data_IF_775791428832
#
_entry.id   IF_775791428832
#
_cell.length_a   1.000
_cell.length_b   1.000
_cell.length_c   1.000
_cell.angle_alpha   90.00
_cell.angle_beta   90.00
_cell.angle_gamma   90.00
#
_symmetry.space_group_name_H-M   'P 1'
#
loop_
_entity.id
_entity.type
_entity.pdbx_description
1 polymer ?
#
# COMPACT_ATOMS: atom_id res chain seq x y z
N UNK A 1 -11.82 7.02 -43.57
CA UNK A 1 -13.03 5.40 -44.07
C UNK A 1 -11.32 4.39 -44.44
N UNK A 2 -11.27 3.49 -43.63
CA UNK A 2 -9.97 2.54 -43.85
C UNK A 2 -10.50 1.29 -44.27
N UNK A 3 -10.03 1.16 -45.79
CA UNK A 3 -10.85 0.04 -46.39
C UNK A 3 -9.90 -1.47 -45.52
N UNK A 4 -11.02 -2.65 -45.34
CA UNK A 4 -10.84 -3.28 -44.45
C UNK A 4 -9.80 -4.28 -45.96
N UNK A 5 -8.64 -4.74 -45.45
CA UNK A 5 -8.36 -5.90 -45.89
C UNK A 5 -9.09 -7.29 -45.82
N UNK A 6 -8.90 -8.71 -46.65
CA UNK A 6 -9.66 -9.83 -46.40
C UNK A 6 -8.88 -10.99 -45.58
N UNK A 7 -8.78 -11.03 -44.72
CA UNK A 7 -8.30 -12.07 -43.77
C UNK A 7 -7.97 -13.40 -44.45
N UNK A 8 -6.62 -13.51 -44.61
CA UNK A 8 -6.59 -15.13 -45.25
C UNK A 8 -6.19 -16.37 -44.39
N UNK A 9 -7.17 -17.21 -44.43
CA UNK A 9 -7.55 -18.61 -43.50
C UNK A 9 -5.74 -19.27 -44.15
N UNK A 10 -5.03 -19.37 -42.77
CA UNK A 10 -3.92 -20.08 -43.24
C UNK A 10 -4.76 -21.31 -41.91
N UNK A 11 -4.50 -22.75 -43.06
CA UNK A 11 -4.64 -24.14 -42.39
C UNK A 11 -3.61 -24.49 -41.79
N UNK A 12 -4.10 -24.25 -40.20
CA UNK A 12 -3.30 -24.47 -39.04
C UNK A 12 -2.78 -26.27 -39.27
N UNK A 13 -1.36 -27.21 -39.55
CA UNK A 13 -0.92 -27.77 -39.84
C UNK A 13 -0.95 -28.55 -38.17
N UNK A 14 -1.89 -29.79 -37.83
CA UNK A 14 -2.52 -30.24 -37.13
C UNK A 14 -1.99 -31.51 -37.03
N UNK A 15 -0.77 -31.40 -36.35
CA UNK A 15 0.25 -32.26 -35.77
C UNK A 15 -0.77 -33.17 -34.82
N UNK A 16 -1.41 -34.11 -35.20
CA UNK A 16 -2.26 -35.35 -34.29
C UNK A 16 -1.54 -36.51 -33.48
N UNK A 17 -0.61 -35.64 -32.12
CA UNK A 17 0.07 -36.54 -31.63
C UNK A 17 -0.90 -37.16 -30.80
N UNK A 18 -1.33 -38.82 -31.39
CA UNK A 18 -2.51 -39.20 -31.03
C UNK A 18 -2.21 -40.15 -29.38
N UNK A 19 -2.64 -38.82 -28.31
CA UNK A 19 -2.59 -39.58 -27.06
C UNK A 19 -4.23 -39.14 -27.20
N UNK A 20 -5.14 -40.14 -26.26
CA UNK A 20 -6.02 -40.29 -26.17
C UNK A 20 -6.30 -39.32 -24.79
N UNK A 21 -7.64 -38.41 -24.77
CA UNK A 21 -7.84 -36.76 -23.76
C UNK A 21 -7.89 -37.48 -21.79
N UNK A 22 -7.82 -38.55 -21.49
CA UNK A 22 -7.95 -39.07 -20.49
C UNK A 22 -6.44 -39.36 -19.74
N UNK A 23 -5.31 -39.41 -20.60
CA UNK A 23 -3.79 -39.37 -20.67
C UNK A 23 -2.91 -37.82 -20.48
N UNK A 24 -3.91 -37.39 -21.57
CA UNK A 24 -2.84 -35.67 -21.50
C UNK A 24 -3.26 -35.04 -20.14
N UNK A 25 -4.54 -35.23 -19.45
CA UNK A 25 -4.66 -34.67 -18.42
C UNK A 25 -4.12 -35.49 -17.28
N UNK A 26 -3.42 -36.09 -17.17
CA UNK A 26 -2.55 -36.88 -16.39
C UNK A 26 -1.48 -36.71 -16.28
N UNK A 27 -0.87 -35.87 -17.29
CA UNK A 27 0.38 -35.27 -17.21
C UNK A 27 0.63 -33.92 -16.97
N UNK A 28 -0.56 -33.27 -17.51
CA UNK A 28 -0.66 -31.64 -17.35
C UNK A 28 -0.91 -31.09 -15.96
N UNK A 29 -2.03 -32.44 -15.46
CA UNK A 29 -2.27 -32.11 -13.70
C UNK A 29 -0.92 -31.57 -13.07
N UNK A 30 0.00 -32.56 -12.71
CA UNK A 30 1.15 -32.39 -11.86
C UNK A 30 2.20 -30.84 -12.39
N UNK A 31 1.93 -30.56 -13.73
CA UNK A 31 2.32 -29.56 -14.29
C UNK A 31 1.53 -28.05 -13.60
N UNK A 32 0.10 -28.42 -13.80
CA UNK A 32 -0.35 -27.07 -13.37
C UNK A 32 -0.84 -26.92 -11.41
N UNK A 33 -0.39 -28.06 -10.81
CA UNK A 33 -0.40 -27.98 -9.60
C UNK A 33 1.21 -27.10 -8.88
N UNK A 34 1.78 -27.97 -10.16
CA UNK A 34 3.50 -26.88 -9.82
C UNK A 34 3.24 -25.72 -9.92
N UNK A 35 2.83 -25.40 -10.96
CA UNK A 35 2.68 -23.31 -11.18
C UNK A 35 2.10 -22.97 -10.29
N UNK A 36 0.54 -23.44 -9.53
CA UNK A 36 0.06 -23.30 -8.68
C UNK A 36 0.79 -22.80 -7.69
N UNK A 37 2.21 -23.87 -7.24
CA UNK A 37 2.47 -23.81 -5.97
C UNK A 37 3.88 -22.72 -6.22
N UNK A 38 4.22 -22.96 -7.55
CA UNK A 38 5.32 -21.94 -7.73
C UNK A 38 4.68 -20.56 -7.79
N UNK A 39 3.32 -19.75 -7.84
CA UNK A 39 2.56 -19.17 -7.81
C UNK A 39 2.43 -18.24 -6.23
N UNK A 40 2.87 -18.97 -5.21
CA UNK A 40 2.74 -18.97 -3.99
C UNK A 40 3.91 -18.47 -3.65
N UNK A 41 4.94 -18.78 -4.30
CA UNK A 41 6.18 -18.49 -4.01
C UNK A 41 6.81 -17.21 -4.55
N UNK A 42 5.74 -16.50 -5.29
CA UNK A 42 5.62 -15.15 -5.98
C UNK A 42 4.55 -14.30 -5.66
N UNK A 43 4.34 -15.01 -4.19
CA UNK A 43 2.98 -13.65 -3.69
C UNK A 43 3.96 -12.39 -3.73
N UNK A 44 3.94 -11.27 -4.70
CA UNK A 44 3.74 -10.30 -4.48
C UNK A 44 2.70 -9.54 -3.30
N UNK A 45 1.86 -9.83 -2.59
CA UNK A 45 1.59 -9.21 -1.45
C UNK A 45 2.21 -9.74 -0.09
N UNK A 46 2.74 -10.46 -0.40
CA UNK A 46 4.23 -10.41 1.24
C UNK A 46 5.16 -9.36 0.91
N UNK A 47 5.43 -9.11 -0.46
CA UNK A 47 6.52 -8.52 -0.81
C UNK A 47 6.04 -7.17 -0.69
N UNK A 48 5.00 -6.90 -0.89
CA UNK A 48 4.12 -5.67 -0.71
C UNK A 48 3.97 -5.09 0.58
N UNK A 49 3.64 -5.79 1.59
CA UNK A 49 3.88 -6.18 3.45
C UNK A 49 5.00 -5.63 3.83
N UNK A 50 6.63 -6.37 3.16
CA UNK A 50 7.46 -5.92 3.96
C UNK A 50 7.88 -4.52 2.81
N UNK A 51 7.72 -4.01 1.76
CA UNK A 51 7.93 -2.98 1.12
C UNK A 51 6.81 -2.06 2.33
N UNK A 52 5.88 -1.82 2.86
CA UNK A 52 5.21 -1.21 3.50
C UNK A 52 6.48 -0.51 5.03
N UNK A 53 7.12 -1.62 5.35
CA UNK A 53 8.58 -1.01 6.28
C UNK A 53 9.17 0.09 6.02
N UNK A 54 9.62 -0.02 4.47
CA UNK A 54 10.26 0.87 4.26
C UNK A 54 9.96 1.84 3.21
N UNK A 55 9.43 1.91 2.43
CA UNK A 55 9.41 2.85 1.24
C UNK A 55 7.78 3.41 1.34
N UNK A 56 6.98 3.74 1.96
CA UNK A 56 6.06 4.27 2.10
C UNK A 56 5.72 5.75 2.83
N UNK A 57 5.78 6.55 2.25
CA UNK A 57 4.83 8.00 2.80
C UNK A 57 5.18 8.80 4.20
N UNK A 58 4.54 8.86 4.73
CA UNK A 58 4.76 9.43 6.17
C UNK A 58 4.53 8.47 7.07
N UNK A 59 5.75 7.77 7.92
CA UNK A 59 5.52 6.97 9.07
C UNK A 59 5.03 7.03 10.44
N UNK A 60 4.27 8.34 10.45
CA UNK A 60 4.09 8.70 11.98
C UNK A 60 3.14 7.91 11.97
N UNK A 61 3.43 6.90 13.20
CA UNK A 61 2.65 6.15 13.82
C UNK A 61 2.57 5.12 13.40
N UNK A 62 2.57 4.44 12.17
CA UNK A 62 2.85 3.50 11.20
C UNK A 62 4.36 2.52 11.67
N UNK A 63 5.77 2.52 11.47
CA UNK A 63 6.55 2.09 11.93
C UNK A 63 7.43 2.96 13.20
N UNK A 64 6.83 4.02 13.16
CA UNK A 64 7.87 5.32 13.93
C UNK A 64 6.72 6.04 15.12
N UNK A 65 7.80 6.15 16.16
CA UNK A 65 6.86 7.18 17.25
C UNK A 65 8.14 7.48 17.90
N UNK A 66 8.15 8.76 18.66
CA UNK A 66 9.33 9.35 19.45
C UNK A 66 8.35 9.14 21.01
N UNK A 67 9.54 9.02 21.98
CA UNK A 67 9.25 9.23 22.97
C UNK A 67 9.83 10.48 24.17
N UNK A 68 9.37 11.43 23.95
CA UNK A 68 10.27 12.57 25.01
C UNK A 68 10.72 11.95 26.19
N UNK A 69 11.75 12.67 27.22
CA UNK A 69 12.25 12.64 28.43
C UNK A 69 11.53 12.37 29.72
N UNK A 70 10.47 13.37 29.62
CA UNK A 70 8.83 12.96 30.47
C UNK A 70 8.51 11.96 29.98
N UNK A 71 8.45 10.80 29.06
CA UNK A 71 7.58 9.83 29.00
C UNK A 71 6.33 9.81 27.91
N UNK A 72 6.77 11.50 27.23
CA UNK A 72 5.52 11.45 26.01
C UNK A 72 5.85 10.71 25.20
N UNK A 73 4.46 9.92 24.78
CA UNK A 73 4.63 9.46 23.26
C UNK A 73 4.16 10.32 22.27
N UNK A 74 5.04 10.59 20.98
CA UNK A 74 4.56 11.70 19.82
C UNK A 74 4.48 10.77 18.98
N UNK A 75 3.86 10.38 17.85
CA UNK A 75 4.10 9.91 16.67
C UNK A 75 5.10 10.01 15.83
N UNK A 76 5.70 11.10 15.45
CA UNK A 76 6.71 11.51 14.94
C UNK A 76 8.13 12.32 15.71
N UNK A 77 8.85 12.42 16.04
CA UNK A 77 9.90 13.93 16.34
C UNK A 77 9.37 14.96 16.11
N UNK A 78 9.33 15.24 15.06
CA UNK A 78 8.81 16.59 14.44
C UNK A 78 7.27 16.61 14.28
N UNK A 79 6.63 15.89 14.89
CA UNK A 79 5.07 16.41 15.13
C UNK A 79 4.59 16.95 16.38
N UNK A 80 4.50 18.10 16.73
CA UNK A 80 3.97 18.48 18.37
C UNK A 80 3.12 18.06 19.32
N UNK A 81 2.13 17.14 18.63
CA UNK A 81 1.47 16.40 18.71
C UNK A 81 1.28 15.18 20.22
N UNK A 82 1.81 15.09 21.40
CA UNK A 82 1.56 14.31 22.55
C UNK A 82 0.35 12.96 22.52
N UNK A 83 0.49 11.95 22.36
CA UNK A 83 -0.39 11.25 22.22
C UNK A 83 -0.95 9.94 23.37
N UNK A 84 -0.26 10.10 24.52
CA UNK A 84 0.16 9.83 25.53
C UNK A 84 1.04 9.57 26.07
N UNK A 85 1.01 8.98 27.11
CA UNK A 85 2.35 8.93 28.41
C UNK A 85 2.91 7.34 28.71
N UNK A 86 4.03 7.19 28.66
CA UNK A 86 4.64 5.56 28.71
C UNK A 86 4.84 5.53 30.32
N UNK A 87 4.80 6.56 31.06
CA UNK A 87 4.71 6.65 32.54
C UNK A 87 3.45 6.21 32.77
N UNK A 88 2.19 6.16 32.32
CA UNK A 88 0.77 6.12 32.80
C UNK A 88 0.18 4.79 32.05
N UNK A 89 0.35 4.64 31.04
CA UNK A 89 0.08 3.35 30.30
C UNK A 89 1.15 2.42 29.77
N UNK A 90 1.03 1.67 29.82
CA UNK A 90 2.38 0.59 28.78
C UNK A 90 2.42 0.83 27.45
N UNK A 91 3.54 1.26 26.60
CA UNK A 91 3.66 1.17 25.82
C UNK A 91 3.13 0.31 24.59
N UNK A 92 2.65 -0.85 24.38
CA UNK A 92 2.23 -1.55 24.06
C UNK A 92 0.93 -1.47 23.40
N UNK A 93 -0.03 -1.24 24.49
CA UNK A 93 -1.38 -0.23 24.60
C UNK A 93 -1.58 0.85 24.41
N UNK A 94 -0.69 1.74 24.41
CA UNK A 94 -0.49 3.18 23.37
C UNK A 94 -0.19 2.71 21.82
N UNK A 95 0.70 1.90 21.66
CA UNK A 95 1.15 1.60 20.30
C UNK A 95 -0.36 0.66 19.41
N UNK A 96 -0.99 -0.52 20.05
CA UNK A 96 -2.20 -0.73 19.39
C UNK A 96 -3.61 -0.19 19.54
N UNK A 97 -3.37 0.64 20.84
CA UNK A 97 -4.71 1.07 21.19
C UNK A 97 -6.16 2.24 21.30
N UNK A 98 -3.99 3.53 20.33
CA UNK A 98 -4.10 4.54 20.94
C UNK A 98 -4.95 5.26 19.84
N UNK A 99 -6.24 5.90 19.50
CA UNK A 99 -7.33 6.27 18.40
C UNK A 99 -6.42 7.19 17.33
N UNK A 100 -5.57 8.08 17.68
CA UNK A 100 -4.81 8.71 16.80
C UNK A 100 -3.74 8.15 16.38
N UNK A 101 -2.74 7.32 17.08
CA UNK A 101 -1.89 5.90 16.13
C UNK A 101 -2.83 5.75 15.03
N UNK A 102 -4.10 4.72 15.27
CA UNK A 102 -5.01 3.99 14.50
C UNK A 102 -5.35 4.78 13.23
N UNK A 103 -5.75 5.78 13.64
CA UNK A 103 -6.47 7.07 12.28
C UNK A 103 -5.12 7.34 11.43
N UNK A 104 -3.89 7.71 12.06
CA UNK A 104 -2.63 7.93 10.82
C UNK A 104 -1.97 6.74 10.86
N UNK A 105 -2.51 5.44 10.93
CA UNK A 105 -2.13 3.91 9.92
C UNK A 105 -3.36 4.17 8.91
N UNK A 106 -4.56 4.37 9.26
CA UNK A 106 -5.36 4.62 8.07
C UNK A 106 -5.36 5.41 7.15
N UNK A 107 -5.00 5.27 5.98
CA UNK A 107 -4.94 6.19 4.95
C UNK A 107 -5.97 6.29 4.14
N UNK A 108 -7.39 5.85 4.49
CA UNK A 108 -8.28 6.68 4.02
C UNK A 108 -9.03 7.93 5.21
N UNK A 109 -8.23 8.34 6.11
CA UNK A 109 -8.77 9.29 6.86
C UNK A 109 -7.77 10.89 6.18
N UNK A 110 -6.76 10.70 5.15
CA UNK A 110 -6.56 11.42 4.53
C UNK A 110 -7.66 12.37 3.92
N UNK A 111 -7.78 13.99 3.82
CA UNK A 111 -8.39 14.99 3.43
C UNK A 111 -8.17 15.60 1.88
N UNK A 112 -8.77 16.46 1.57
CA UNK A 112 -8.41 17.26 0.88
C UNK A 112 -7.89 16.26 -1.00
N UNK A 113 -7.00 17.49 -1.45
CA UNK A 113 -6.40 16.15 -2.73
C UNK A 113 -6.05 15.32 -2.45
N UNK A 114 -5.12 14.61 -1.30
CA UNK A 114 -4.85 12.87 -1.02
C UNK A 114 -5.99 12.29 -0.48
N UNK A 115 -7.39 12.54 -0.77
CA UNK A 115 -8.59 11.54 -0.60
C UNK A 115 -8.78 10.86 -1.85
N UNK A 116 -8.75 11.60 -2.66
CA UNK A 116 -9.00 11.35 -4.42
C UNK A 116 -7.84 10.59 -5.27
N UNK A 117 -6.47 11.08 -4.53
CA UNK A 117 -4.81 10.69 -4.94
C UNK A 117 -4.58 9.21 -5.19
N UNK A 118 -4.43 8.75 -6.44
CA UNK A 118 -4.33 7.14 -6.65
C UNK A 118 -2.80 6.69 -6.41
N UNK A 119 -1.93 7.63 -5.44
CA UNK A 119 -1.19 7.53 -4.67
C UNK A 119 -1.13 7.61 -2.63
N UNK A 120 -2.24 7.69 -2.68
CA UNK A 120 -2.92 7.91 -0.80
C UNK A 120 -2.25 6.71 -0.52
N UNK A 121 -2.28 5.11 -0.97
CA UNK A 121 -1.65 4.67 -0.16
C UNK A 121 -0.29 4.01 -0.05
N UNK A 122 0.67 4.52 -0.81
CA UNK A 122 2.05 5.04 -1.17
C UNK A 122 2.74 5.96 -0.34
N UNK A 123 2.17 7.29 -0.66
CA UNK A 123 2.58 8.60 -0.19
C UNK A 123 1.58 9.09 0.87
N UNK A 124 0.80 9.35 0.64
CA UNK A 124 -0.32 10.11 2.03
C UNK A 124 0.44 11.34 2.77
N UNK A 125 1.22 11.93 2.09
CA UNK A 125 2.06 12.95 2.37
C UNK A 125 2.56 13.65 3.60
N UNK A 126 3.17 14.18 4.33
CA UNK A 126 3.93 14.25 4.93
C UNK A 126 3.03 14.90 6.50
N UNK A 127 2.74 14.41 7.17
CA UNK A 127 1.66 14.75 8.61
C UNK A 127 2.35 15.58 9.43
N UNK A 128 3.31 15.82 9.56
CA UNK A 128 3.83 17.04 10.82
C UNK A 128 3.80 18.08 9.42
N UNK A 129 3.86 18.17 8.39
CA UNK A 129 4.05 19.33 7.76
C UNK A 129 2.25 19.79 7.19
N UNK A 130 1.21 18.87 7.26
CA UNK A 130 0.02 18.88 7.15
C UNK A 130 -0.32 19.93 8.09
N UNK A 131 0.35 19.39 9.11
CA UNK A 131 -0.40 20.10 10.51
C UNK A 131 -0.05 21.42 11.10
N UNK A 132 1.47 21.52 10.66
CA UNK A 132 1.93 22.55 10.77
C UNK A 132 1.42 23.83 9.80
N UNK A 133 1.28 23.39 8.33
CA UNK A 133 0.70 24.17 7.96
C UNK A 133 -0.91 24.84 7.77
N UNK A 134 -1.67 24.05 8.24
CA UNK A 134 -3.23 23.57 8.22
C UNK A 134 -3.50 23.44 9.87
N UNK A 135 -3.01 23.30 10.64
CA UNK A 135 -3.81 22.73 11.74
C UNK A 135 -4.15 20.94 12.22
N UNK A 136 -4.74 20.63 10.99
CA UNK A 136 -5.24 19.30 10.79
C UNK A 136 -4.07 18.07 10.12
N UNK A 137 -3.60 17.31 11.19
CA UNK A 137 -2.81 15.70 10.48
C UNK A 137 -2.98 15.34 9.46
N UNK A 138 -4.78 15.22 9.24
CA UNK A 138 -5.04 14.56 8.33
C UNK A 138 -5.20 15.79 7.18
N UNK A 139 -5.33 16.92 6.83
CA UNK A 139 -4.97 17.51 5.39
C UNK A 139 -3.96 17.44 4.62
N UNK A 140 -4.23 18.05 3.36
CA UNK A 140 -3.28 17.32 2.26
C UNK A 140 -1.90 17.91 2.30
N UNK A 141 -0.95 17.42 2.06
CA UNK A 141 0.36 17.91 2.17
C UNK A 141 0.30 19.34 0.79
N UNK A 142 0.63 20.52 1.63
CA UNK A 142 0.68 21.34 0.87
C UNK A 142 2.29 21.50 0.22
N UNK A 143 3.21 20.77 0.35
CA UNK A 143 4.46 20.65 -0.90
C UNK A 143 3.85 19.60 -1.81
N UNK A 144 3.15 19.22 -2.35
CA UNK A 144 2.52 17.64 -2.77
C UNK A 144 3.09 18.30 -4.51
N UNK A 145 4.27 18.01 -4.80
CA UNK A 145 4.38 18.00 -6.67
C UNK A 145 3.20 17.53 -7.27
N UNK A 146 2.68 16.77 -7.04
CA UNK A 146 0.96 16.43 -7.57
C UNK A 146 0.00 16.80 -7.66
N UNK A 147 0.10 17.67 -6.80
CA UNK A 147 -1.58 18.36 -6.71
C UNK A 147 -1.45 19.87 -7.24
N UNK A 148 -2.53 20.53 -7.38
CA UNK A 148 -3.05 21.31 -8.21
C UNK A 148 -2.89 22.58 -6.83
N UNK A 149 -2.39 23.68 -8.02
CA UNK A 149 -1.96 24.94 -7.24
C UNK A 149 -2.76 25.21 -6.29
N UNK A 150 -3.99 24.91 -6.16
CA UNK A 150 -5.17 25.45 -4.82
C UNK A 150 -5.70 24.55 -4.13
N UNK A 151 -4.78 23.36 -3.62
CA UNK A 151 -5.69 22.47 -2.67
C UNK A 151 -5.38 22.74 -1.18
N UNK A 152 -6.05 23.25 -0.60
CA UNK A 152 -6.26 23.61 0.72
C UNK A 152 -7.35 22.62 1.23
#
# INVERSE_FOLDING_TARGET
MRPTLPVKNHPANRIFLGLPPPFLCLLIAPLKAALAALRRLTDYGQIQALAGLFGQGCTAGVNVVSITPNGGVKPCAMMPVVVDNVRRRPFSEIWLRNPLLNKLRDRSNVKGWCASCRFVTECGGRRSRAYAYFGDLFASDPNCAKAPVNHG
#
